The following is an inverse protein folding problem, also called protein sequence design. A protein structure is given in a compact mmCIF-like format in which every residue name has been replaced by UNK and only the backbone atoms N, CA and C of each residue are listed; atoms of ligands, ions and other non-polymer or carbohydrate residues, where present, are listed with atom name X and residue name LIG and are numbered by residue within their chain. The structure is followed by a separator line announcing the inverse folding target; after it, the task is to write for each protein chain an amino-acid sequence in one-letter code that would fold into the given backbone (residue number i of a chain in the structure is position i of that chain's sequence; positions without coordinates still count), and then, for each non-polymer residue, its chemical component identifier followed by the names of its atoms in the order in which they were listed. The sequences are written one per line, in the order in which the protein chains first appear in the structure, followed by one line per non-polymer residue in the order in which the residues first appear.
data_IF_219608119558
#
_entry.id   IF_219608119558
#
_cell.length_a   1.000
_cell.length_b   1.000
_cell.length_c   1.000
_cell.angle_alpha   90.00
_cell.angle_beta   90.00
_cell.angle_gamma   90.00
#
_symmetry.space_group_name_H-M   'P 1'
#
loop_
_entity.id
_entity.type
_entity.pdbx_description
1 polymer ?
#
# COMPACT_ATOMS: atom_id res chain seq x y z
N UNK A 1 -18.62 10.39 -2.74
CA UNK A 1 -18.47 9.20 -2.88
C UNK A 1 -18.42 8.98 -4.29
N UNK A 2 -17.82 8.66 -5.52
CA UNK A 2 -18.17 8.37 -6.87
C UNK A 2 -19.04 7.39 -6.96
N UNK A 3 -18.99 6.90 -8.10
CA UNK A 3 -20.40 5.79 -8.78
C UNK A 3 -19.09 4.73 -8.84
N UNK A 4 -18.95 3.74 -8.56
CA UNK A 4 -18.03 2.61 -8.28
C UNK A 4 -16.70 3.12 -7.64
N UNK A 5 -16.41 2.39 -6.52
CA UNK A 5 -15.47 3.04 -5.51
C UNK A 5 -15.40 1.91 -4.47
N UNK A 6 -14.55 1.77 -3.93
CA UNK A 6 -14.14 1.26 -2.43
C UNK A 6 -14.51 2.01 -1.01
N UNK A 7 -15.64 1.78 -1.06
CA UNK A 7 -15.62 3.13 0.54
C UNK A 7 -15.05 2.06 1.44
N UNK A 8 -14.41 2.72 2.65
CA UNK A 8 -13.78 2.58 3.90
C UNK A 8 -14.10 3.51 4.97
N UNK A 9 -14.29 2.78 5.90
CA UNK A 9 -14.18 3.41 7.75
C UNK A 9 -13.70 2.72 8.61
N UNK A 10 -12.50 3.51 9.36
CA UNK A 10 -11.81 2.77 10.28
C UNK A 10 -12.26 4.01 11.59
N UNK A 11 -12.03 2.95 12.54
CA UNK A 11 -12.17 3.86 13.58
C UNK A 11 -10.91 3.77 14.31
N UNK A 12 -10.55 5.41 14.74
CA UNK A 12 -9.64 5.20 15.62
C UNK A 12 -9.35 5.04 17.09
N UNK A 13 -8.18 5.44 17.79
CA UNK A 13 -7.92 4.80 19.13
C UNK A 13 -8.54 5.61 19.87
N UNK A 14 -9.80 4.85 20.82
CA UNK A 14 -10.67 5.95 21.97
C UNK A 14 -9.75 6.53 22.50
N UNK A 15 -8.24 6.33 23.29
CA UNK A 15 -7.68 6.97 23.27
C UNK A 15 -5.98 7.07 22.86
N UNK A 16 -5.88 8.17 23.00
CA UNK A 16 -4.79 8.81 21.57
C UNK A 16 -3.70 8.07 22.17
N UNK A 17 -2.83 7.33 20.70
CA UNK A 17 -1.91 6.21 20.89
C UNK A 17 -2.02 5.14 21.46
N UNK A 18 -2.97 5.34 21.85
CA UNK A 18 -3.66 3.30 21.84
C UNK A 18 -3.77 2.33 20.81
N UNK A 19 -2.69 2.25 19.90
CA UNK A 19 -3.36 1.13 18.66
C UNK A 19 -4.27 -0.32 19.20
N UNK A 20 -4.36 -0.65 20.57
CA UNK A 20 -5.35 -1.65 20.88
C UNK A 20 -6.82 -1.38 21.16
N UNK A 21 -7.15 0.09 20.58
CA UNK A 21 -8.22 0.46 20.66
C UNK A 21 -8.83 1.12 19.18
N UNK A 22 -7.98 0.96 18.21
CA UNK A 22 -8.27 1.09 17.18
C UNK A 22 -8.43 -0.20 16.09
N UNK A 23 -8.86 0.31 14.73
CA UNK A 23 -9.46 -0.80 14.00
C UNK A 23 -8.18 -0.63 12.76
N UNK A 24 -8.42 -1.83 12.26
CA UNK A 24 -7.36 -2.40 10.44
C UNK A 24 -8.69 -2.58 9.92
N UNK A 25 -8.15 -2.03 8.48
CA UNK A 25 -9.04 -2.35 7.49
C UNK A 25 -7.85 -3.18 6.38
N UNK A 26 -8.14 -4.54 5.97
CA UNK A 26 -7.15 -4.48 4.31
C UNK A 26 -8.51 -5.13 3.43
N UNK A 27 -8.49 -4.47 2.42
CA UNK A 27 -9.38 -4.87 1.29
C UNK A 27 -8.46 -5.11 -0.36
N UNK A 28 -8.04 -6.94 -0.74
CA UNK A 28 -7.55 -7.26 -1.23
C UNK A 28 -7.06 -8.69 -1.63
N UNK A 29 -6.71 -9.56 -2.23
CA UNK A 29 -7.00 -10.48 -2.55
C UNK A 29 -4.85 -11.35 -2.96
N UNK A 30 -5.66 -12.43 -2.46
CA UNK A 30 -4.48 -13.07 -2.71
C UNK A 30 -4.36 -14.63 -4.25
N UNK A 31 -5.42 -14.60 -4.76
CA UNK A 31 -5.48 -15.38 -5.91
C UNK A 31 -5.16 -14.98 -6.95
N UNK A 32 -5.06 -13.94 -7.30
CA UNK A 32 -4.57 -12.94 -8.78
C UNK A 32 -2.91 -12.69 -8.78
N UNK A 33 -2.38 -12.79 -7.00
CA UNK A 33 -1.07 -12.32 -7.00
C UNK A 33 0.12 -13.40 -6.65
N UNK A 34 -0.90 -14.41 -5.82
CA UNK A 34 0.16 -15.25 -5.08
C UNK A 34 1.16 -16.00 -5.94
N UNK A 35 2.34 -16.11 -5.57
CA UNK A 35 3.41 -17.09 -6.02
C UNK A 35 3.81 -16.33 -7.13
N UNK A 36 3.87 -15.41 -7.88
CA UNK A 36 4.30 -14.36 -8.64
C UNK A 36 5.68 -13.91 -8.35
N UNK A 37 6.42 -13.42 -9.24
CA UNK A 37 7.80 -12.61 -8.98
C UNK A 37 7.40 -11.76 -8.42
N UNK A 38 8.07 -10.69 -7.54
CA UNK A 38 7.76 -9.16 -7.47
C UNK A 38 8.74 -8.16 -8.11
N UNK A 39 8.06 -8.15 -9.04
CA UNK A 39 8.96 -6.73 -10.21
C UNK A 39 7.36 -5.71 -10.63
N UNK A 40 7.42 -5.33 -9.79
CA UNK A 40 5.66 -4.43 -10.08
C UNK A 40 6.64 -2.96 -10.70
N UNK A 41 6.53 -2.75 -11.70
CA UNK A 41 6.60 -1.48 -12.85
C UNK A 41 6.05 -0.25 -12.01
N UNK A 42 4.26 -0.64 -11.78
CA UNK A 42 3.44 0.66 -11.29
C UNK A 42 2.60 -0.02 -10.37
N UNK A 43 2.55 1.05 -9.19
CA UNK A 43 1.17 0.94 -8.18
C UNK A 43 0.94 2.09 -7.85
N UNK A 44 -0.25 1.91 -7.05
CA UNK A 44 -0.81 3.58 -6.89
C UNK A 44 -2.49 3.40 -7.34
N UNK A 45 -3.04 4.39 -6.37
CA UNK A 45 -4.55 4.82 -6.59
C UNK A 45 -4.92 6.40 -6.50
N UNK A 46 -6.24 5.98 -6.68
CA UNK A 46 -6.77 7.47 -6.02
C UNK A 46 -7.44 7.51 -4.86
N UNK A 47 -7.86 8.79 -4.00
CA UNK A 47 -8.30 8.40 -2.99
C UNK A 47 -9.38 9.89 -2.79
N UNK A 48 -10.71 9.31 -2.21
CA UNK A 48 -11.49 10.32 -1.70
C UNK A 48 -11.28 10.87 -0.35
N UNK A 49 -10.79 12.02 0.19
CA UNK A 49 -10.55 11.73 1.49
C UNK A 49 -11.67 12.95 1.76
N UNK A 50 -12.00 12.24 3.03
CA UNK A 50 -13.45 13.26 3.52
C UNK A 50 -12.91 14.48 4.43
N UNK A 51 -13.79 15.29 4.51
CA UNK A 51 -13.30 16.32 5.22
C UNK A 51 -13.07 16.47 6.76
N UNK A 52 -13.43 15.85 7.59
CA UNK A 52 -13.52 14.81 9.07
C UNK A 52 -11.99 14.42 9.08
N UNK A 53 -11.08 13.94 7.88
CA UNK A 53 -10.15 13.54 8.54
C UNK A 53 -8.74 14.36 8.49
N UNK A 54 -8.01 13.76 9.60
CA UNK A 54 -6.95 14.69 9.70
C UNK A 54 -5.65 14.40 8.79
N UNK A 55 -4.84 15.33 8.84
CA UNK A 55 -3.58 15.59 8.03
C UNK A 55 -2.81 14.15 7.98
N UNK A 56 -1.98 14.08 7.11
CA UNK A 56 -1.27 12.41 6.52
C UNK A 56 -2.05 11.01 7.29
N UNK A 57 -3.30 11.67 6.99
CA UNK A 57 -4.27 10.40 7.32
C UNK A 57 -5.23 9.60 6.22
N UNK A 58 -3.93 8.74 5.13
CA UNK A 58 -4.60 7.90 4.53
C UNK A 58 -4.31 6.92 4.22
N UNK A 59 -5.10 6.00 3.58
CA UNK A 59 -5.23 4.88 3.25
C UNK A 59 -3.85 4.24 2.50
N UNK A 60 -3.55 3.11 2.34
CA UNK A 60 -2.28 2.75 1.51
C UNK A 60 -2.47 1.62 0.80
N UNK A 61 -1.13 1.54 0.51
CA UNK A 61 -0.85 -0.22 -0.15
C UNK A 61 -0.17 -1.43 0.65
N UNK A 62 -1.28 -2.27 0.82
CA UNK A 62 -0.13 -3.73 1.45
C UNK A 62 -0.13 -4.62 0.58
N UNK A 63 1.23 -4.82 0.16
CA UNK A 63 1.95 -6.10 -0.37
C UNK A 63 2.40 -7.01 0.56
N UNK A 64 2.20 -7.95 0.29
CA UNK A 64 2.56 -9.10 1.10
C UNK A 64 3.26 -10.07 0.25
N UNK A 65 4.70 -10.01 0.75
CA UNK A 65 5.39 -10.96 0.01
C UNK A 65 6.01 -12.48 0.69
N UNK A 66 6.29 -12.97 -0.07
CA UNK A 66 8.00 -13.80 0.49
C UNK A 66 9.07 -12.92 0.39
N UNK A 67 9.66 -12.48 1.26
CA UNK A 67 10.27 -11.48 0.96
C UNK A 67 11.78 -12.11 0.14
N UNK A 68 11.98 -13.57 0.56
CA UNK A 68 13.01 -14.50 0.61
C UNK A 68 14.85 -13.89 0.40
N UNK A 69 14.93 -12.89 1.59
CA UNK A 69 16.14 -12.40 2.18
C UNK A 69 17.06 -13.64 2.22
N UNK A 70 18.17 -14.18 2.00
CA UNK A 70 19.61 -14.11 2.55
C UNK A 70 20.01 -14.18 3.74
N UNK A 71 19.94 -15.55 4.58
CA UNK A 71 20.16 -15.40 5.51
C UNK A 71 19.06 -15.52 6.68
N UNK A 72 18.06 -15.14 6.54
CA UNK A 72 16.83 -14.74 7.05
C UNK A 72 16.00 -15.92 6.94
N UNK A 73 15.03 -16.72 7.78
CA UNK A 73 14.42 -17.57 7.47
C UNK A 73 12.72 -17.16 7.47
N UNK A 74 12.63 -16.14 6.93
CA UNK A 74 10.98 -15.64 7.30
C UNK A 74 10.20 -15.44 5.37
N UNK A 75 9.27 -15.89 5.69
CA UNK A 75 8.32 -16.44 4.02
C UNK A 75 7.28 -15.31 4.33
N UNK A 76 7.25 -14.66 5.08
CA UNK A 76 6.04 -13.27 5.27
C UNK A 76 6.15 -12.39 5.77
N UNK A 77 6.32 -10.88 4.72
CA UNK A 77 6.26 -9.83 4.99
C UNK A 77 4.97 -8.88 4.50
N UNK A 78 4.64 -7.85 4.99
CA UNK A 78 4.12 -6.79 4.84
C UNK A 78 4.79 -5.36 4.27
N UNK A 79 4.42 -4.94 2.71
CA UNK A 79 5.22 -3.54 2.26
C UNK A 79 4.30 -3.21 2.42
N UNK A 80 4.34 -1.85 3.32
CA UNK A 80 3.02 -1.14 3.57
C UNK A 80 3.89 0.29 2.93
N UNK A 81 2.95 0.35 2.02
CA UNK A 81 2.93 1.83 1.31
C UNK A 81 2.08 3.47 2.20
N UNK A 82 2.77 4.53 2.65
CA UNK A 82 2.01 5.49 3.18
C UNK A 82 2.52 6.78 2.29
N UNK A 83 1.50 7.07 1.80
CA UNK A 83 1.05 7.97 0.64
C UNK A 83 1.61 9.00 0.97
N UNK A 84 2.51 10.26 1.10
CA UNK A 84 3.17 11.46 0.80
C UNK A 84 1.40 12.38 0.55
N UNK A 85 1.19 13.05 2.07
CA UNK A 85 -0.21 14.10 2.16
C UNK A 85 -0.96 14.43 0.41
N UNK A 86 -1.86 13.96 0.30
CA UNK A 86 -2.71 14.28 -0.75
C UNK A 86 -3.83 15.30 -0.05
N UNK A 87 -3.51 15.58 1.33
CA UNK A 87 -5.04 16.85 1.48
C UNK A 87 -5.82 17.38 0.32
N UNK A 88 -6.94 16.99 -0.15
CA UNK A 88 -7.94 17.79 -0.43
C UNK A 88 -9.08 17.43 0.11
N UNK A 89 -9.62 17.85 1.26
CA UNK A 89 -11.01 17.97 1.94
C UNK A 89 -12.06 17.75 0.90
N UNK A 90 -12.70 16.70 0.55
CA UNK A 90 -14.00 16.59 0.19
C UNK A 90 -13.87 17.09 -1.48
N UNK A 91 -12.21 16.21 -1.83
CA UNK A 91 -12.59 15.80 -3.51
C UNK A 91 -11.63 14.55 -3.60
N UNK A 92 -11.43 14.10 -5.10
CA UNK A 92 -10.77 13.21 -5.11
C UNK A 92 -8.88 13.36 -5.87
N UNK A 93 -8.25 12.65 -4.99
CA UNK A 93 -6.57 12.77 -4.94
C UNK A 93 -6.54 12.83 -7.12
N UNK A 94 -5.64 13.47 -7.50
CA UNK A 94 -4.71 13.11 -8.59
C UNK A 94 -4.41 11.38 -8.47
N UNK A 95 -3.92 10.58 -9.40
CA UNK A 95 -3.08 9.51 -9.21
C UNK A 95 -1.96 9.72 -8.25
N UNK A 96 -2.26 8.67 -7.49
CA UNK A 96 -0.96 8.57 -5.88
C UNK A 96 0.21 7.63 -6.62
N UNK A 97 0.87 7.61 -7.05
CA UNK A 97 1.78 6.97 -7.80
C UNK A 97 3.01 6.55 -6.58
N UNK A 98 2.33 4.93 -6.18
CA UNK A 98 3.61 4.78 -4.75
C UNK A 98 4.89 4.21 -5.03
N UNK A 99 5.39 4.36 -6.45
CA UNK A 99 6.42 4.01 -7.53
C UNK A 99 7.46 5.61 -7.05
N UNK A 100 7.40 6.58 -7.11
CA UNK A 100 7.58 7.71 -7.57
C UNK A 100 7.34 8.61 -6.16
N UNK A 101 6.46 8.62 -5.36
CA UNK A 101 5.46 9.42 -4.27
C UNK A 101 5.28 8.65 -3.09
N UNK A 102 5.35 9.28 -1.80
CA UNK A 102 5.46 8.72 -0.40
C UNK A 102 6.79 7.50 -0.25
N UNK A 103 6.17 7.05 0.63
CA UNK A 103 6.97 6.18 1.14
C UNK A 103 6.89 5.10 2.09
N UNK A 104 7.90 3.83 1.43
CA UNK A 104 7.57 2.36 2.12
C UNK A 104 7.49 1.77 3.05
N UNK A 105 7.48 0.91 4.01
CA UNK A 105 7.78 -0.07 5.59
C UNK A 105 7.77 -1.55 5.45
N UNK A 106 8.95 -2.39 5.72
CA UNK A 106 8.18 -3.51 5.60
C UNK A 106 7.99 -3.58 7.50
N UNK A 107 6.81 -4.94 7.39
CA UNK A 107 6.67 -5.03 8.62
C UNK A 107 7.76 -6.30 9.13
N UNK A 108 7.67 -6.82 10.37
CA UNK A 108 7.83 -8.49 10.65
C UNK A 108 9.67 -8.74 11.21
N UNK A 109 10.03 -9.31 11.21
CA UNK A 109 11.56 -9.55 10.56
C UNK A 109 12.03 -9.24 9.50
N UNK A 110 12.02 -9.33 8.31
CA UNK A 110 12.19 -8.90 7.02
C UNK A 110 12.50 -7.66 7.25
N UNK A 111 11.67 -6.44 7.93
CA UNK A 111 11.82 -5.15 7.90
C UNK A 111 12.80 -4.69 9.44
N UNK A 112 13.58 -5.92 10.32
CA UNK A 112 14.21 -5.66 11.32
C UNK A 112 15.28 -6.32 10.85
N UNK A 113 15.60 -6.91 9.60
CA UNK A 113 16.51 -7.90 8.74
C UNK A 113 17.63 -7.25 7.62
N UNK A 114 16.68 -5.90 7.44
CA UNK A 114 17.91 -5.43 6.19
C UNK A 114 18.84 -4.79 7.62
N UNK A 115 20.42 -4.43 6.71
CA UNK A 115 21.51 -4.08 7.37
C UNK A 115 21.12 -2.53 7.96
N UNK A 116 21.58 -2.70 9.15
CA UNK A 116 22.09 -1.36 10.25
C UNK A 116 22.38 -0.39 9.37
N UNK A 117 21.83 0.34 10.08
CA UNK A 117 21.35 2.00 9.17
C UNK A 117 20.64 1.93 7.78
N UNK A 118 20.32 0.75 6.99
CA UNK A 118 19.56 0.74 5.94
C UNK A 118 18.11 0.94 6.28
N UNK A 119 17.58 2.14 5.77
CA UNK A 119 15.92 2.09 5.62
C UNK A 119 15.43 1.21 5.25
N UNK A 120 13.90 1.02 5.75
CA UNK A 120 12.59 0.39 4.96
C UNK A 120 11.71 -0.51 5.92
N UNK A 121 12.25 -0.44 7.51
CA UNK A 121 11.07 -0.67 8.95
C UNK A 121 10.03 0.77 8.93
N UNK A 122 8.79 -0.47 8.65
CA UNK A 122 7.24 0.33 8.82
C UNK A 122 7.59 1.27 10.17
N UNK A 123 8.23 0.99 11.27
CA UNK A 123 8.45 1.80 12.62
C UNK A 123 9.40 2.78 12.80
N UNK A 124 10.37 2.63 12.27
CA UNK A 124 11.70 3.67 12.18
C UNK A 124 11.89 4.13 10.83
N UNK A 125 12.47 4.20 10.43
CA UNK A 125 13.44 4.29 8.80
C UNK A 125 12.61 3.91 7.71
N UNK A 126 11.60 4.72 7.42
CA UNK A 126 11.11 4.25 5.80
C UNK A 126 11.82 4.87 4.81
N UNK A 127 11.56 4.08 4.13
CA UNK A 127 12.25 4.29 2.45
C UNK A 127 11.27 4.52 1.05
N UNK A 128 11.94 5.19 0.57
CA UNK A 128 11.49 5.31 -1.23
C UNK A 128 11.21 3.85 -1.69
N UNK A 129 10.71 4.23 -2.73
CA UNK A 129 10.43 2.70 -3.63
C UNK A 129 11.76 2.05 -4.15
N UNK A 130 12.35 2.94 -4.73
CA UNK A 130 14.06 2.33 -4.89
C UNK A 130 14.75 2.02 -4.00
N UNK A 131 14.75 2.58 -2.97
CA UNK A 131 15.45 1.55 -1.95
C UNK A 131 14.89 0.61 -1.70
N UNK A 132 13.32 0.32 -1.38
CA UNK A 132 12.78 -0.82 -1.55
C UNK A 132 13.26 -1.84 -2.42
N UNK A 133 13.15 -1.52 -3.46
CA UNK A 133 14.07 -2.59 -4.28
C UNK A 133 15.34 -2.64 -4.50
N UNK A 134 16.16 -2.06 -3.61
CA UNK A 134 17.46 -2.43 -3.52
C UNK A 134 17.57 -3.28 -2.51
N UNK A 135 16.89 -3.10 -1.54
CA UNK A 135 17.14 -3.78 -0.09
C UNK A 135 16.51 -5.34 -0.21
N UNK A 136 15.54 -5.08 -1.19
CA UNK A 136 14.84 -6.71 -1.21
C UNK A 136 15.89 -7.71 -2.38
N UNK A 137 16.77 -7.02 -3.00
CA UNK A 137 17.61 -7.60 -4.01
C UNK A 137 19.11 -7.49 -3.83
N UNK A 138 18.98 -9.05 -2.43
CA UNK A 138 20.09 -8.85 -1.65
C UNK A 138 21.22 -9.97 -2.06
N UNK A 139 20.67 -10.36 -3.28
CA UNK A 139 21.58 -11.28 -4.23
C UNK A 139 21.50 -12.84 -4.10
N UNK A 140 20.09 -13.07 -3.57
CA UNK A 140 19.26 -13.48 -3.25
C UNK A 140 18.19 -14.23 -4.48
N UNK A 141 17.72 -16.07 -3.68
CA UNK A 141 16.31 -15.66 -5.04
C UNK A 141 15.16 -14.63 -4.73
N UNK A 142 14.69 -14.05 -6.11
CA UNK A 142 13.71 -12.93 -5.96
C UNK A 142 12.73 -12.96 -5.22
N UNK A 143 12.11 -11.97 -4.81
CA UNK A 143 10.67 -11.81 -3.53
C UNK A 143 9.62 -12.55 -4.24
N UNK A 144 8.74 -13.03 -3.58
CA UNK A 144 7.66 -13.48 -4.14
C UNK A 144 6.70 -13.22 -3.84
N UNK A 145 5.38 -12.17 -4.52
CA UNK A 145 3.92 -11.89 -4.16
C UNK A 145 2.89 -12.64 -3.57
N UNK A 146 2.18 -12.56 -2.66
CA UNK A 146 1.34 -13.34 -2.26
C UNK A 146 -0.22 -12.40 -2.40
N UNK A 147 -0.10 -11.38 -1.68
CA UNK A 147 -1.50 -10.53 -1.49
C UNK A 147 -0.67 -9.13 -1.82
N UNK A 148 -1.94 -8.07 -2.86
CA UNK A 148 -1.97 -7.00 -2.84
C UNK A 148 -3.55 -6.75 -2.26
N UNK A 149 -3.08 -5.24 -1.68
CA UNK A 149 -4.51 -4.94 -0.49
C UNK A 149 -4.44 -3.26 -0.85
N UNK A 150 -5.53 -2.57 -0.55
CA UNK A 150 -5.74 -1.21 0.01
C UNK A 150 -5.69 -1.46 1.56
N UNK A 151 -5.02 -0.81 2.18
CA UNK A 151 -4.70 -0.80 3.50
C UNK A 151 -4.75 0.06 4.10
N UNK A 152 -5.76 0.29 5.66
CA UNK A 152 -6.48 1.63 6.54
C UNK A 152 -5.57 1.11 8.06
N UNK A 153 -4.58 1.99 8.41
CA UNK A 153 -3.85 1.38 9.52
C UNK A 153 -4.37 1.47 10.79
N UNK A 154 -4.09 1.21 12.02
CA UNK A 154 -4.61 1.58 13.68
C UNK A 154 -4.23 2.96 14.13
N UNK A 155 -3.72 3.75 13.32
CA UNK A 155 -3.30 4.56 14.15
C UNK A 155 -4.56 6.24 13.73
N UNK A 156 -5.11 6.52 12.85
CA UNK A 156 -6.12 7.41 13.24
C UNK A 156 -7.53 7.03 12.75
N UNK A 157 -8.85 7.57 12.87
CA UNK A 157 -10.44 7.65 12.31
C UNK A 157 -10.23 7.75 10.92
N UNK A 158 -10.44 7.37 9.76
CA UNK A 158 -10.75 7.51 8.51
C UNK A 158 -11.86 7.26 8.03
N UNK A 159 -12.32 8.06 7.48
CA UNK A 159 -13.46 7.93 6.13
C UNK A 159 -13.37 8.16 4.76
N UNK A 160 -13.73 7.43 3.51
CA UNK A 160 -13.14 8.09 2.43
C UNK A 160 -13.55 6.37 1.49
N UNK A 161 -13.14 6.66 -0.01
CA UNK A 161 -13.09 5.49 -0.74
C UNK A 161 -11.73 5.64 -1.62
N UNK A 162 -11.32 4.83 -1.80
CA UNK A 162 -10.15 4.22 -2.71
C UNK A 162 -10.50 3.87 -4.31
N UNK A 163 -10.18 4.31 -5.36
CA UNK A 163 -10.23 3.51 -6.33
C UNK A 163 -9.19 3.55 -7.67
N UNK A 164 -9.43 3.10 -8.30
CA UNK A 164 -8.42 2.55 -9.57
C UNK A 164 -7.20 2.12 -9.13
N UNK A 165 -7.15 1.15 -8.05
CA UNK A 165 -6.15 0.12 -7.73
C UNK A 165 -5.06 -0.14 -9.23
N UNK A 166 -4.00 0.18 -9.47
CA UNK A 166 -3.24 0.14 -10.60
C UNK A 166 -2.00 -0.75 -9.83
N UNK A 167 -1.72 -1.93 -10.65
CA UNK A 167 -0.78 -3.01 -10.10
C UNK A 167 -0.18 -3.04 -11.80
N UNK A 168 1.00 -2.75 -12.14
CA UNK A 168 1.20 -3.04 -13.24
C UNK A 168 0.50 -2.29 -14.46
N UNK A 169 0.37 -3.44 -15.42
CA UNK A 169 -0.53 -3.28 -16.49
C UNK A 169 -2.05 -3.17 -16.15
N UNK A 170 -2.39 -3.61 -14.69
CA UNK A 170 -3.58 -3.69 -14.47
C UNK A 170 -4.21 -2.63 -13.75
N UNK A 171 -5.64 -2.25 -14.34
CA UNK A 171 -5.95 -1.09 -13.04
C UNK A 171 -7.56 -2.41 -12.89
N UNK A 172 -7.43 -2.47 -11.26
CA UNK A 172 -8.42 -2.74 -10.60
C UNK A 172 -9.57 -1.84 -10.29
N UNK A 173 -10.65 -2.28 -11.03
CA UNK A 173 -11.94 -0.66 -10.93
C UNK A 173 -12.65 -1.36 -9.87
N UNK A 174 -12.87 -0.26 -9.05
CA UNK A 174 -14.15 -1.36 -7.66
C UNK A 174 -14.95 -0.71 -8.23
N UNK A 175 -17.00 -1.65 -8.49
CA UNK A 175 -18.04 -1.33 -8.67
C UNK A 175 -18.29 -1.66 -7.90
N UNK A 176 -20.13 -1.63 -7.96
CA UNK A 176 -21.39 -1.86 -7.50
C UNK A 176 -21.06 -3.62 -7.00
N UNK A 177 -20.75 -4.22 -7.77
CA UNK A 177 -21.21 -5.38 -7.80
C UNK A 177 -19.11 -6.60 -7.80
N UNK A 178 -18.33 -5.75 -7.61
CA UNK A 178 -17.25 -6.91 -7.29
C UNK A 178 -16.28 -5.67 -7.91
N UNK A 179 -14.81 -6.07 -8.15
CA UNK A 179 -13.78 -5.52 -8.94
C UNK A 179 -13.48 -5.91 -10.36
N UNK A 180 -13.62 -5.01 -11.22
CA UNK A 180 -13.34 -5.39 -12.59
C UNK A 180 -11.46 -4.96 -12.94
N UNK A 181 -10.80 -6.57 -13.30
CA UNK A 181 -9.41 -5.69 -13.70
C UNK A 181 -9.18 -5.55 -14.92
N UNK A 182 -8.86 -4.30 -15.40
CA UNK A 182 -8.82 -3.71 -16.87
C UNK A 182 -7.46 -3.54 -17.16
N UNK A 183 -7.00 -4.43 -18.52
CA UNK A 183 -5.57 -4.15 -19.24
C UNK A 183 -5.17 -2.91 -19.30
N UNK A 184 -4.69 -2.02 -19.00
CA UNK A 184 -4.33 -0.78 -19.47
C UNK A 184 -3.29 -0.88 -20.27
N UNK A 185 -3.60 -0.73 -21.51
CA UNK A 185 -3.17 -0.67 -22.86
C UNK A 185 -1.99 0.80 -23.04
N UNK A 186 -0.86 1.01 -22.88
CA UNK A 186 -0.11 2.39 -22.55
C UNK A 186 -0.63 3.06 -21.99
N UNK A 187 0.24 4.41 -21.81
CA UNK A 187 0.24 5.49 -20.72
C UNK A 187 -0.88 6.22 -20.46
N UNK A 188 -1.33 7.02 -19.87
CA UNK A 188 -2.31 8.32 -19.15
C UNK A 188 -1.58 9.03 -19.95
N UNK A 189 -2.13 9.78 -20.65
CA UNK A 189 -1.16 11.25 -21.52
C UNK A 189 -1.56 12.19 -19.49
N UNK A 190 -0.10 12.79 -19.39
CA UNK A 190 -0.09 14.13 -18.40
C UNK A 190 -0.85 14.82 -19.40
N UNK A 191 -1.73 15.33 -18.50
CA UNK A 191 -2.54 16.74 -18.92
C UNK A 191 -1.85 18.36 -19.91
#
# INVERSE_FOLDING_TARGET
MGKGSLNLSVAGPTTVGDPNTAEKIVYGNEVDFFGQTFNPTAVGFQVYNNVENGPNNMPGIDLEIDPNLTGIDDNFTTLTFIPANGSLPGLWSNYIDATTTGLWGATGVAGGAFAPGTPCNINTNRCSWTELKAVLADGGDPPTLLTVGISKGRDNEWHGAVDGLQFNGTVYDFEEYGVIAIPRTAPVPTP
#
